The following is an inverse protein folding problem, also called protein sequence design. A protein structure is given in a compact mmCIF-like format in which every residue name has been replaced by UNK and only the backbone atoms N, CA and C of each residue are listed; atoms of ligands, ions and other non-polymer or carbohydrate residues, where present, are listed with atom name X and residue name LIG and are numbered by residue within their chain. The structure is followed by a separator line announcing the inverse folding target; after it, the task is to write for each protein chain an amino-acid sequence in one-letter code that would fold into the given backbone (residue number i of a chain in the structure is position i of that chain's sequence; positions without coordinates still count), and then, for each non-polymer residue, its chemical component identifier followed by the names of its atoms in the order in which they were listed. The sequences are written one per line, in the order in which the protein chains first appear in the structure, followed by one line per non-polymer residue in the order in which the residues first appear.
data_IF_373468696278
#
_entry.id   IF_373468696278
#
_cell.length_a   1.000
_cell.length_b   1.000
_cell.length_c   1.000
_cell.angle_alpha   90.00
_cell.angle_beta   90.00
_cell.angle_gamma   90.00
#
_symmetry.space_group_name_H-M   'P 1'
#
loop_
_entity.id
_entity.type
_entity.pdbx_description
1 polymer ?
#
# COMPACT_ATOMS: atom_id res chain seq x y z
N UNK A 1 -20.88 -14.98 6.19
CA UNK A 1 -19.77 -15.80 5.91
C UNK A 1 -18.54 -16.14 6.35
N UNK A 2 -17.87 -16.41 6.79
CA UNK A 2 -16.90 -16.96 7.22
C UNK A 2 -15.57 -16.63 6.41
N UNK A 3 -14.64 -16.06 7.01
CA UNK A 3 -13.08 -15.29 6.17
C UNK A 3 -12.30 -17.06 5.56
N UNK A 4 -13.00 -18.42 5.92
CA UNK A 4 -12.33 -19.09 4.81
C UNK A 4 -12.95 -19.39 4.02
N UNK A 5 -14.59 -19.24 3.91
CA UNK A 5 -15.62 -19.38 2.56
C UNK A 5 -15.41 -18.73 1.65
N UNK A 6 -14.48 -16.98 1.92
CA UNK A 6 -14.04 -16.54 0.76
C UNK A 6 -12.99 -16.81 0.23
N UNK A 7 -12.12 -17.49 1.07
CA UNK A 7 -10.68 -17.63 0.07
C UNK A 7 -11.30 -18.19 -1.41
N UNK A 8 -12.19 -19.67 -1.04
CA UNK A 8 -12.68 -20.41 -2.34
C UNK A 8 -13.47 -19.99 -3.39
N UNK A 9 -13.49 -18.29 -3.44
CA UNK A 9 -14.57 -17.96 -4.25
C UNK A 9 -13.70 -17.32 -5.83
N UNK A 10 -14.46 -17.30 -6.85
CA UNK A 10 -14.35 -16.50 -7.58
C UNK A 10 -13.75 -15.04 -7.84
N UNK A 11 -12.48 -14.76 -8.27
CA UNK A 11 -12.43 -13.14 -8.16
C UNK A 11 -13.40 -12.57 -8.32
N UNK A 12 -14.32 -12.26 -8.88
CA UNK A 12 -15.44 -11.83 -9.72
C UNK A 12 -16.27 -11.51 -8.25
N UNK A 13 -16.52 -12.64 -8.11
CA UNK A 13 -17.29 -12.54 -6.83
C UNK A 13 -16.47 -11.91 -5.31
N UNK A 14 -15.29 -12.69 -5.34
CA UNK A 14 -14.73 -11.51 -3.95
C UNK A 14 -14.42 -10.01 -4.31
N UNK A 15 -14.69 -9.88 -5.46
CA UNK A 15 -14.45 -8.09 -5.82
C UNK A 15 -16.08 -7.69 -5.25
N UNK A 16 -16.89 -8.30 -6.24
CA UNK A 16 -18.38 -8.06 -5.90
C UNK A 16 -18.78 -8.05 -4.00
N UNK A 17 -18.40 -8.95 -3.58
CA UNK A 17 -18.51 -9.10 -1.84
C UNK A 17 -17.95 -7.67 -1.30
N UNK A 18 -16.56 -7.72 -1.85
CA UNK A 18 -15.56 -6.37 -1.49
C UNK A 18 -15.97 -5.05 -1.17
N UNK A 19 -16.61 -4.79 -2.81
CA UNK A 19 -17.38 -3.59 -3.17
C UNK A 19 -19.01 -3.24 -2.56
N UNK A 20 -19.57 -4.84 -1.95
CA UNK A 20 -20.71 -4.39 -1.12
C UNK A 20 -20.55 -4.07 0.29
N UNK A 21 -19.32 -5.02 0.91
CA UNK A 21 -18.78 -4.47 2.29
C UNK A 21 -18.27 -3.11 2.42
N UNK A 22 -17.88 -2.19 1.17
CA UNK A 22 -17.08 -1.19 1.74
C UNK A 22 -18.59 0.10 1.30
N UNK A 23 -19.14 -0.38 0.73
CA UNK A 23 -20.44 0.45 0.47
C UNK A 23 -21.61 0.19 1.82
N UNK A 24 -21.78 -0.92 2.72
CA UNK A 24 -22.35 -1.00 3.83
C UNK A 24 -21.55 -0.54 5.16
N UNK A 25 -20.30 -0.33 4.44
CA UNK A 25 -19.38 0.42 5.85
C UNK A 25 -19.43 1.75 5.31
N UNK A 26 -19.61 2.50 4.29
CA UNK A 26 -19.40 3.38 3.35
C UNK A 26 -18.20 3.99 3.57
N UNK A 27 -17.51 3.06 3.21
CA UNK A 27 -15.80 3.47 3.48
C UNK A 27 -15.71 4.33 2.09
N UNK A 28 -14.84 5.15 2.52
CA UNK A 28 -13.86 6.63 1.69
C UNK A 28 -12.64 6.56 1.35
N UNK A 29 -12.30 7.06 0.56
CA UNK A 29 -10.58 7.14 0.03
C UNK A 29 -10.08 8.31 -0.10
N UNK A 30 -9.26 8.89 0.85
CA UNK A 30 -8.62 10.63 0.63
C UNK A 30 -7.44 10.36 0.85
N UNK A 31 -6.53 11.33 0.51
CA UNK A 31 -5.42 11.91 0.75
C UNK A 31 -5.14 12.30 2.15
N UNK A 32 -4.10 11.70 2.75
CA UNK A 32 -3.28 11.77 4.13
C UNK A 32 -3.08 13.36 4.03
N UNK A 33 -3.72 13.73 5.37
CA UNK A 33 -2.81 15.19 5.82
C UNK A 33 -1.56 14.78 6.85
N UNK A 34 -1.01 15.60 7.06
CA UNK A 34 -0.08 15.38 8.51
C UNK A 34 -0.55 15.24 10.03
N UNK A 35 -1.94 15.52 10.00
CA UNK A 35 -3.11 15.33 11.20
C UNK A 35 -3.38 13.98 11.41
N UNK A 36 -3.39 13.25 10.14
CA UNK A 36 -3.57 11.71 10.30
C UNK A 36 -2.70 10.87 10.86
N UNK A 37 -1.22 11.84 11.59
CA UNK A 37 -0.23 11.10 11.99
C UNK A 37 -0.77 10.08 12.82
N UNK A 38 -1.04 10.49 13.88
CA UNK A 38 -1.76 9.54 15.40
C UNK A 38 -2.47 8.55 14.72
N UNK A 39 -3.19 8.16 14.01
CA UNK A 39 -4.34 7.11 13.64
C UNK A 39 -3.07 6.17 12.49
N UNK A 40 -2.67 6.52 11.76
CA UNK A 40 -1.33 6.18 10.91
C UNK A 40 -0.56 5.07 11.37
N UNK A 41 -0.08 6.12 12.95
CA UNK A 41 0.90 5.76 13.70
C UNK A 41 0.66 4.69 14.53
N UNK A 42 -0.53 4.57 14.54
CA UNK A 42 -1.12 3.33 15.98
C UNK A 42 -1.54 2.09 15.42
N UNK A 43 -1.85 2.13 13.72
CA UNK A 43 -2.29 1.35 12.61
C UNK A 43 -0.80 0.65 12.45
N UNK A 44 0.13 1.29 12.30
CA UNK A 44 1.33 0.58 11.84
C UNK A 44 2.35 -0.01 12.92
N UNK A 45 2.20 0.47 13.94
CA UNK A 45 3.29 0.30 15.45
C UNK A 45 1.64 -1.19 15.91
N UNK A 46 0.76 -1.20 15.48
CA UNK A 46 -0.03 -2.65 15.61
C UNK A 46 1.09 -3.50 15.04
N UNK A 47 0.96 -3.39 13.90
CA UNK A 47 2.08 -4.50 13.19
C UNK A 47 3.65 -4.58 13.10
N UNK A 48 3.87 -3.75 13.97
CA UNK A 48 5.24 -3.69 14.23
C UNK A 48 5.35 -4.67 15.58
N UNK A 49 4.74 -4.38 16.64
CA UNK A 49 4.32 -5.46 17.89
C UNK A 49 3.67 -6.67 17.36
N UNK A 50 2.90 -7.61 16.36
CA UNK A 50 2.53 -8.53 16.16
C UNK A 50 2.82 -9.39 15.16
N UNK A 51 3.36 -8.58 14.37
CA UNK A 51 3.56 -9.52 13.18
C UNK A 51 5.19 -9.18 12.15
N UNK A 52 5.08 -10.13 11.12
CA UNK A 52 6.29 -10.10 10.50
C UNK A 52 6.37 -9.21 9.12
N UNK A 53 5.15 -8.26 8.93
CA UNK A 53 5.01 -7.63 7.79
C UNK A 53 5.58 -6.77 7.64
N UNK A 54 6.45 -5.73 8.61
CA UNK A 54 7.37 -5.00 8.50
C UNK A 54 8.72 -5.69 9.31
N UNK A 55 9.55 -5.43 9.53
CA UNK A 55 11.33 -5.47 10.61
C UNK A 55 11.68 -4.43 11.12
N UNK A 56 10.65 -3.76 11.13
CA UNK A 56 11.34 -2.28 12.42
C UNK A 56 10.76 -3.36 13.58
N UNK A 57 11.63 -3.33 14.45
CA UNK A 57 11.23 -3.54 16.32
C UNK A 57 10.73 -2.70 17.08
N UNK A 58 11.01 -1.16 16.75
CA UNK A 58 10.77 -0.63 17.59
C UNK A 58 9.55 0.60 17.55
N UNK A 59 8.45 0.58 17.92
CA UNK A 59 7.49 1.11 17.54
C UNK A 59 7.99 2.74 17.12
N UNK A 60 7.09 3.54 16.07
CA UNK A 60 7.79 5.21 15.74
C UNK A 60 6.67 5.87 16.52
N UNK A 61 7.10 6.93 16.66
CA UNK A 61 6.25 8.23 16.99
C UNK A 61 5.27 8.93 16.75
N UNK A 62 4.23 9.60 16.98
CA UNK A 62 3.43 10.02 16.23
C UNK A 62 4.56 11.42 15.32
N UNK A 63 5.14 12.02 15.88
CA UNK A 63 5.66 13.03 15.53
C UNK A 63 6.70 12.46 13.83
N UNK A 64 7.31 10.90 14.00
CA UNK A 64 7.99 10.54 12.88
C UNK A 64 7.23 10.09 11.62
N UNK A 65 5.84 9.81 12.49
CA UNK A 65 4.61 9.74 11.32
C UNK A 65 4.08 10.59 10.56
N UNK A 66 4.28 11.90 11.25
CA UNK A 66 3.81 12.95 11.02
C UNK A 66 4.57 14.29 9.97
N UNK A 67 6.18 13.93 10.01
CA UNK A 67 7.34 14.08 9.11
C UNK A 67 7.43 13.11 7.94
N UNK A 68 7.17 11.53 8.05
CA UNK A 68 7.07 10.66 7.54
C UNK A 68 5.67 11.35 6.00
N UNK A 69 5.20 11.64 6.73
CA UNK A 69 3.46 11.76 5.66
C UNK A 69 3.97 13.12 5.23
N UNK A 70 4.37 14.19 5.30
CA UNK A 70 4.65 15.44 5.41
C UNK A 70 5.78 15.52 3.60
N UNK A 71 6.65 14.31 3.99
CA UNK A 71 7.68 14.12 3.68
C UNK A 71 7.42 13.31 2.23
N UNK A 72 6.43 12.44 2.62
CA UNK A 72 6.03 11.46 1.27
C UNK A 72 5.08 11.85 0.42
N UNK A 73 4.59 13.22 0.88
CA UNK A 73 3.41 14.00 0.07
C UNK A 73 3.82 14.81 -0.81
N UNK A 74 5.37 15.01 -0.92
CA UNK A 74 6.04 15.99 -1.74
C UNK A 74 6.32 15.23 -3.06
N UNK A 75 6.74 14.00 -3.17
CA UNK A 75 6.39 13.46 -3.89
C UNK A 75 5.74 12.39 -4.64
N UNK A 76 5.30 11.54 -3.86
CA UNK A 76 3.84 10.71 -3.45
C UNK A 76 2.93 10.61 -3.29
N UNK A 77 1.66 9.93 -3.79
CA UNK A 77 0.67 9.81 -2.46
C UNK A 77 1.18 9.46 -1.40
N UNK A 78 0.05 9.39 -0.72
CA UNK A 78 -0.64 8.46 1.26
C UNK A 78 -1.74 8.78 1.21
N UNK A 79 -2.62 7.26 1.31
CA UNK A 79 -3.80 6.83 1.16
C UNK A 79 -4.58 6.99 2.33
N UNK A 80 -5.67 7.03 2.38
CA UNK A 80 -6.47 6.65 3.85
C UNK A 80 -7.57 5.78 3.06
N UNK A 81 -8.40 5.12 4.12
CA UNK A 81 -9.68 4.70 3.57
C UNK A 81 -10.15 4.64 5.14
N UNK A 82 -11.00 5.42 5.60
CA UNK A 82 -12.04 5.60 6.77
C UNK A 82 -13.19 4.95 6.28
N UNK A 83 -13.88 4.39 7.28
CA UNK A 83 -15.53 4.28 7.27
C UNK A 83 -16.52 5.42 8.09
N UNK A 84 -17.77 5.36 7.59
CA UNK A 84 -18.14 6.71 7.97
C UNK A 84 -18.17 6.81 9.17
N UNK A 85 -17.97 6.47 10.20
CA UNK A 85 -17.68 7.40 11.90
C UNK A 85 -16.31 7.58 11.42
N UNK A 86 -15.71 8.03 10.86
CA UNK A 86 -14.31 8.73 10.62
C UNK A 86 -12.96 7.61 11.21
N UNK A 87 -13.14 5.70 11.28
CA UNK A 87 -12.20 5.20 12.00
C UNK A 87 -11.34 4.74 10.63
N UNK A 88 -10.05 5.01 10.69
CA UNK A 88 -9.17 4.30 9.79
C UNK A 88 -8.91 2.89 9.54
N UNK A 89 -9.31 2.38 8.24
CA UNK A 89 -9.55 0.97 8.00
C UNK A 89 -8.38 0.60 7.46
N UNK A 90 -7.37 1.47 6.97
CA UNK A 90 -5.80 1.10 6.19
C UNK A 90 -5.18 2.75 5.47
N UNK A 91 -4.07 2.45 5.12
CA UNK A 91 -3.57 3.40 4.40
C UNK A 91 -2.30 2.56 3.46
N UNK A 92 -2.75 3.55 2.14
CA UNK A 92 -1.24 2.75 1.33
C UNK A 92 -0.50 4.27 0.65
N UNK A 93 0.55 3.97 0.57
CA UNK A 93 1.58 5.44 0.37
C UNK A 93 2.67 4.83 -0.63
N UNK A 94 3.17 5.73 -1.34
CA UNK A 94 4.77 5.24 -2.24
C UNK A 94 6.29 5.81 -1.73
N UNK A 95 7.15 5.86 -1.38
CA UNK A 95 8.42 6.59 -1.49
C UNK A 95 9.21 5.93 -2.45
N UNK A 96 10.07 7.10 -2.34
CA UNK A 96 11.03 7.09 -4.17
C UNK A 96 11.56 5.22 -3.55
N UNK A 97 12.32 3.96 -4.74
CA UNK A 97 12.65 3.32 -4.67
C UNK A 97 14.18 3.41 -3.87
N UNK A 98 15.13 4.45 -4.50
CA UNK A 98 16.68 4.71 -4.71
C UNK A 98 16.35 6.08 -4.30
N UNK A 99 17.51 6.61 -3.79
CA UNK A 99 18.23 8.19 -3.73
C UNK A 99 18.90 8.58 -4.55
N UNK A 100 19.41 7.89 -6.02
CA UNK A 100 20.42 8.17 -6.87
C UNK A 100 19.31 8.62 -7.81
N UNK A 101 19.48 10.11 -8.64
CA UNK A 101 18.87 10.27 -9.48
C UNK A 101 18.13 9.30 -10.98
N UNK A 102 19.07 8.41 -11.16
CA UNK A 102 18.57 7.51 -12.63
C UNK A 102 17.17 6.69 -11.93
N UNK A 103 17.15 6.32 -10.88
CA UNK A 103 15.65 5.58 -10.05
C UNK A 103 14.34 6.63 -9.74
N UNK A 104 14.75 8.00 -10.10
CA UNK A 104 13.69 8.85 -10.01
C UNK A 104 12.02 8.56 -10.81
N UNK A 105 12.10 7.35 -11.48
CA UNK A 105 10.68 7.07 -11.82
C UNK A 105 9.99 5.87 -11.27
N UNK A 106 10.72 5.11 -9.91
CA UNK A 106 10.78 4.41 -9.29
C UNK A 106 10.11 4.52 -8.07
N UNK A 107 8.85 3.74 -7.89
CA UNK A 107 8.85 3.52 -6.13
C UNK A 107 8.61 2.48 -5.68
N UNK A 108 8.88 2.51 -4.36
CA UNK A 108 8.29 1.86 -2.91
C UNK A 108 6.93 1.29 -3.10
N UNK A 109 6.05 0.38 -2.96
CA UNK A 109 5.10 1.20 -2.33
C UNK A 109 3.98 -0.06 -1.31
N UNK A 110 3.78 0.81 -0.10
CA UNK A 110 3.73 -0.02 1.36
C UNK A 110 1.88 0.29 1.37
N UNK A 111 1.20 -0.66 1.61
CA UNK A 111 -0.27 -0.94 2.46
C UNK A 111 -0.34 -1.64 3.46
N UNK A 112 -0.87 -1.30 4.42
CA UNK A 112 -1.23 -1.58 5.75
C UNK A 112 -2.97 -1.39 6.06
N UNK A 113 -3.73 -2.44 6.35
CA UNK A 113 -5.32 -2.55 6.56
C UNK A 113 -5.35 -2.80 8.12
N UNK A 114 -6.50 -1.93 8.40
CA UNK A 114 -7.00 -2.69 10.36
C UNK A 114 -6.62 -4.18 10.37
N UNK A 115 -6.47 -4.68 11.68
CA UNK A 115 -6.45 -6.01 11.30
C UNK A 115 -7.97 -6.79 11.07
N UNK A 116 -9.44 -6.27 11.56
CA UNK A 116 -10.74 -6.58 11.38
C UNK A 116 -10.70 -6.41 10.18
N UNK A 117 -10.21 -5.87 9.71
CA UNK A 117 -10.84 -5.51 8.07
C UNK A 117 -10.11 -5.78 6.41
N UNK A 118 -9.39 -6.86 7.53
CA UNK A 118 -8.33 -8.25 6.29
C UNK A 118 -8.86 -9.06 5.90
N UNK A 119 -9.05 -8.76 4.04
CA UNK A 119 -10.25 -9.64 3.49
C UNK A 119 -11.36 -9.17 2.85
N UNK A 120 -11.67 -8.08 3.41
CA UNK A 120 -12.85 -6.92 3.21
C UNK A 120 -12.26 -6.14 1.94
N UNK A 121 -11.66 -6.73 1.16
CA UNK A 121 -11.09 -5.42 -0.22
C UNK A 121 -10.70 -4.15 0.04
N UNK A 122 -10.49 -3.70 1.42
CA UNK A 122 -9.78 -2.13 1.60
C UNK A 122 -8.78 -2.40 0.98
N UNK A 123 -7.73 -2.96 0.88
CA UNK A 123 -6.29 -2.91 0.64
C UNK A 123 -6.17 -2.99 -0.77
N UNK A 124 -7.04 -3.53 -1.67
CA UNK A 124 -7.42 -3.92 -2.78
C UNK A 124 -7.62 -2.25 -3.31
N UNK A 125 -8.92 -1.75 -3.05
CA UNK A 125 -9.09 -0.51 -3.15
C UNK A 125 -7.89 0.65 -3.12
N UNK A 126 -7.51 0.94 -1.95
CA UNK A 126 -6.27 1.88 -1.62
C UNK A 126 -5.15 1.36 -2.52
N UNK A 127 -5.10 0.43 -2.90
CA UNK A 127 -3.76 -0.42 -4.07
C UNK A 127 -4.00 -0.12 -5.24
N UNK A 128 -5.23 -0.24 -6.22
CA UNK A 128 -5.86 0.27 -7.06
C UNK A 128 -5.79 2.03 -7.67
N UNK A 129 -6.55 2.71 -6.24
CA UNK A 129 -6.06 4.14 -5.97
C UNK A 129 -4.56 4.55 -6.33
N UNK A 130 -3.66 4.07 -5.16
CA UNK A 130 -2.85 4.47 -5.57
C UNK A 130 -1.63 3.95 -7.06
N UNK A 131 -2.19 2.93 -7.14
CA UNK A 131 -1.64 2.97 -9.14
C UNK A 131 -2.05 3.99 -10.30
N UNK A 132 -3.09 3.90 -9.63
CA UNK A 132 -4.27 4.94 -10.54
C UNK A 132 -3.03 6.54 -10.68
N UNK A 133 -2.98 6.75 -9.17
CA UNK A 133 -2.19 8.36 -8.93
C UNK A 133 -0.53 7.97 -9.41
N UNK A 134 -0.04 7.40 -9.17
CA UNK A 134 1.49 6.95 -9.63
C UNK A 134 1.35 7.15 -10.89
N UNK A 135 0.81 6.20 -11.92
CA UNK A 135 0.58 6.19 -13.51
C UNK A 135 0.30 7.40 -14.01
N UNK A 136 -0.66 8.27 -13.05
CA UNK A 136 -0.87 9.99 -13.84
C UNK A 136 0.17 10.52 -13.45
N UNK A 137 1.09 10.68 -12.74
CA UNK A 137 2.29 11.58 -12.12
C UNK A 137 3.25 11.17 -13.24
N UNK A 138 3.24 9.74 -13.46
CA UNK A 138 4.73 9.42 -14.62
C UNK A 138 5.63 8.50 -14.01
N UNK A 139 5.64 7.88 -12.79
CA UNK A 139 5.97 6.60 -12.46
C UNK A 139 6.05 5.63 -13.21
N UNK A 140 7.30 4.94 -13.82
CA UNK A 140 7.31 3.81 -14.43
C UNK A 140 7.50 2.48 -13.70
N UNK A 141 8.12 2.06 -12.07
CA UNK A 141 7.76 0.99 -11.93
C UNK A 141 7.22 0.96 -10.44
N UNK A 142 6.21 0.39 -9.94
CA UNK A 142 6.11 0.26 -8.15
C UNK A 142 6.34 -0.92 -7.91
N UNK A 143 7.26 -1.06 -7.06
CA UNK A 143 8.05 -2.16 -6.07
C UNK A 143 7.41 -2.42 -5.32
N UNK A 144 7.20 -3.53 -4.52
CA UNK A 144 6.92 -3.90 -3.17
C UNK A 144 7.43 -5.06 -2.96
N UNK A 145 8.04 -5.07 -1.17
CA UNK A 145 8.37 -5.95 -0.23
C UNK A 145 7.24 -6.57 -0.01
N UNK A 146 7.44 -7.89 0.29
CA UNK A 146 6.93 -8.99 1.39
C UNK A 146 7.61 -9.67 1.92
N UNK A 147 7.61 -9.73 3.32
CA UNK A 147 8.06 -11.02 4.10
C UNK A 147 7.70 -12.46 3.31
N UNK A 148 8.44 -13.32 2.92
CA UNK A 148 8.14 -14.59 2.32
C UNK A 148 7.44 -15.26 2.93
N UNK A 149 7.02 -15.16 4.37
CA UNK A 149 5.57 -15.87 4.80
C UNK A 149 4.81 -15.36 5.19
N UNK A 150 4.82 -14.17 4.55
CA UNK A 150 3.34 -13.21 4.45
C UNK A 150 2.43 -14.05 3.13
N UNK A 151 2.00 -15.00 3.53
CA UNK A 151 1.11 -15.63 2.37
C UNK A 151 -0.01 -14.81 1.70
N UNK A 152 -0.86 -13.86 2.46
CA UNK A 152 -1.56 -13.05 1.85
C UNK A 152 -1.28 -11.94 1.28
N UNK A 153 -0.29 -10.90 1.84
CA UNK A 153 0.26 -10.36 0.84
C UNK A 153 1.05 -10.64 -0.42
N UNK A 154 1.85 -11.57 -0.61
CA UNK A 154 2.23 -12.49 -1.88
C UNK A 154 1.15 -13.03 -2.57
N UNK A 155 0.09 -13.35 -2.06
CA UNK A 155 -1.22 -13.96 -3.05
C UNK A 155 -1.77 -12.28 -3.38
N UNK A 156 -1.58 -11.26 -2.54
CA UNK A 156 -2.61 -9.98 -3.12
C UNK A 156 -1.65 -9.21 -4.01
N UNK A 157 -0.22 -9.15 -4.14
CA UNK A 157 0.70 -8.29 -5.25
C UNK A 157 0.78 -9.49 -6.05
N UNK A 158 0.67 -10.95 -6.52
CA UNK A 158 0.29 -11.34 -7.63
C UNK A 158 -1.28 -11.26 -8.43
N UNK A 159 -1.85 -11.32 -7.66
CA UNK A 159 -3.61 -10.91 -8.10
C UNK A 159 -3.94 -9.22 -8.64
N UNK A 160 -2.57 -8.28 -7.70
CA UNK A 160 -2.85 -6.88 -8.50
C UNK A 160 -1.58 -6.87 -9.71
N UNK A 161 -1.38 -7.97 -10.13
CA UNK A 161 -0.52 -7.91 -11.92
C UNK A 161 1.08 -7.84 -11.48
N UNK A 162 1.45 -7.88 -10.22
CA UNK A 162 2.66 -7.60 -9.83
C UNK A 162 3.92 -9.00 -10.08
N UNK A 163 4.79 -9.04 -10.68
CA UNK A 163 5.63 -9.68 -11.27
C UNK A 163 6.98 -10.08 -9.94
N UNK A 164 6.99 -11.59 -9.66
CA UNK A 164 7.79 -11.79 -8.41
C UNK A 164 9.24 -11.65 -9.17
N UNK A 165 10.30 -10.85 -8.78
CA UNK A 165 11.42 -10.78 -9.60
C UNK A 165 12.64 -11.42 -8.45
N UNK A 166 12.52 -11.50 -7.58
CA UNK A 166 13.46 -11.87 -6.46
C UNK A 166 13.02 -12.44 -5.29
N UNK A 167 14.00 -12.79 -4.32
CA UNK A 167 13.99 -13.22 -2.94
C UNK A 167 15.39 -13.26 -2.40
N UNK A 168 15.39 -12.24 -0.80
CA UNK A 168 16.38 -12.03 -0.63
C UNK A 168 16.04 -13.09 0.76
N UNK A 169 17.21 -14.15 1.14
CA UNK A 169 16.98 -15.19 2.00
C UNK A 169 17.94 -14.70 3.47
N UNK A 170 16.92 -15.16 4.33
CA UNK A 170 17.08 -14.71 5.65
C UNK A 170 17.83 -13.26 6.18
N UNK A 171 17.35 -12.31 5.27
CA UNK A 171 17.80 -11.05 5.38
C UNK A 171 17.18 -10.43 6.13
N UNK A 172 16.41 -10.59 7.36
CA UNK A 172 15.74 -10.01 8.53
C UNK A 172 15.11 -11.31 9.60
N UNK A 173 15.45 -10.79 10.79
CA UNK A 173 15.68 -11.38 12.36
C UNK A 173 14.57 -10.58 12.54
N UNK A 174 13.02 -11.63 13.17
CA UNK A 174 12.29 -10.93 14.21
C UNK A 174 11.48 -12.09 14.66
N UNK A 175 10.81 -11.93 15.90
CA UNK A 175 10.17 -13.09 16.73
C UNK A 175 10.77 -14.34 16.66
N UNK A 176 11.94 -14.63 16.69
CA UNK A 176 12.78 -15.49 17.10
C UNK A 176 13.16 -15.98 15.86
N UNK A 177 12.60 -15.81 14.50
CA UNK A 177 12.86 -16.52 13.37
C UNK A 177 13.74 -15.84 12.34
N UNK A 178 14.16 -16.14 11.10
CA UNK A 178 14.70 -15.72 10.32
C UNK A 178 13.43 -15.65 9.02
N UNK A 179 14.07 -14.32 8.35
CA UNK A 179 12.33 -14.12 7.42
C UNK A 179 13.65 -13.70 6.19
N UNK A 180 13.06 -14.29 5.08
CA UNK A 180 12.81 -13.74 3.55
C UNK A 180 12.34 -12.99 3.25
N UNK A 181 12.49 -11.85 2.36
CA UNK A 181 12.02 -10.81 1.29
C UNK A 181 11.84 -10.94 0.62
N UNK A 182 10.71 -11.00 -0.42
CA UNK A 182 10.04 -11.58 -1.40
C UNK A 182 9.65 -9.91 -2.51
N UNK A 183 10.83 -9.85 -3.79
CA UNK A 183 10.53 -8.60 -4.24
C UNK A 183 9.75 -8.59 -5.10
N UNK A 184 8.60 -7.85 -5.48
CA UNK A 184 7.89 -7.67 -6.31
C UNK A 184 7.81 -6.56 -7.19
N UNK A 185 7.39 -6.41 -8.75
CA UNK A 185 7.82 -5.10 -9.61
C UNK A 185 6.32 -5.04 -10.27
N UNK A 186 5.23 -3.98 -10.40
CA UNK A 186 4.10 -3.90 -11.46
C UNK A 186 4.95 -3.00 -11.81
N UNK A 187 5.36 -2.73 -13.45
CA UNK A 187 5.12 -1.78 -14.41
C UNK A 187 3.99 -0.90 -14.93
N UNK A 188 4.31 0.46 -14.67
CA UNK A 188 3.07 2.01 -14.68
C UNK A 188 2.85 1.63 -16.21
N UNK A 189 4.14 2.20 -16.73
CA UNK A 189 3.62 2.64 -18.05
C UNK A 189 4.39 1.32 -18.57
N UNK A 190 4.04 1.76 -20.03
CA UNK A 190 4.61 0.90 -21.00
C UNK A 190 5.62 2.00 -22.24
N UNK A 191 6.88 2.17 -22.19
CA UNK A 191 7.03 3.24 -22.61
C UNK A 191 8.76 2.70 -23.16
N UNK A 192 9.22 2.82 -24.36
CA UNK A 192 10.77 2.82 -24.87
C UNK A 192 11.40 4.21 -25.05
N UNK A 193 11.75 5.24 -24.40
CA UNK A 193 12.87 6.24 -24.84
C UNK A 193 12.61 6.98 -23.33
N UNK A 194 12.75 8.05 -23.83
CA UNK A 194 12.96 8.86 -22.97
C UNK A 194 11.71 9.59 -21.54
N UNK A 195 11.62 9.10 -20.45
CA UNK A 195 10.95 9.56 -19.90
C UNK A 195 10.86 10.51 -19.22
N UNK A 196 9.49 11.01 -19.28
CA UNK A 196 9.31 12.74 -18.92
C UNK A 196 9.26 12.75 -17.13
N UNK A 197 9.82 13.88 -16.65
CA UNK A 197 9.74 14.46 -15.31
C UNK A 197 8.84 13.73 -14.59
N UNK A 198 8.49 13.18 -13.31
CA UNK A 198 7.64 12.91 -12.86
C UNK A 198 6.97 13.84 -12.04
N UNK A 199 5.87 13.88 -11.68
CA UNK A 199 4.70 15.30 -11.80
C UNK A 199 4.44 15.04 -10.29
N UNK A 200 4.89 15.99 -9.44
CA UNK A 200 4.71 15.79 -7.83
C UNK A 200 3.43 16.35 -7.56
N UNK A 201 2.89 16.77 -8.56
CA UNK A 201 1.30 17.29 -7.81
C UNK A 201 0.54 16.80 -9.13
N UNK A 202 -0.69 16.36 -8.34
CA UNK A 202 -1.62 16.07 -9.73
C UNK A 202 -3.27 16.96 -9.51
N UNK A 203 -3.72 17.34 -10.24
CA UNK A 203 -4.78 18.20 -10.53
C UNK A 203 -6.04 17.70 -9.31
N UNK A 204 -6.79 18.26 -8.62
CA UNK A 204 -8.41 18.17 -7.56
C UNK A 204 -8.38 17.05 -8.31
N UNK A 205 -9.12 17.42 -9.81
CA UNK A 205 -9.92 16.16 -10.70
C UNK A 205 -9.31 14.80 -11.01
N UNK A 206 -8.17 14.85 -11.11
CA UNK A 206 -7.37 13.77 -11.30
C UNK A 206 -7.31 12.53 -10.16
N UNK A 207 -6.93 13.45 -8.90
CA UNK A 207 -7.17 12.96 -7.44
C UNK A 207 -8.51 12.37 -7.25
N UNK A 208 -9.79 13.29 -7.44
CA UNK A 208 -11.09 12.64 -7.15
C UNK A 208 -11.55 11.34 -8.27
N UNK A 209 -10.60 11.49 -9.54
CA UNK A 209 -10.83 10.15 -10.38
C UNK A 209 -10.36 8.95 -10.18
N UNK A 210 -9.21 9.04 -9.21
CA UNK A 210 -8.63 8.19 -9.21
C UNK A 210 -8.96 7.10 -7.73
N UNK A 211 -10.05 8.05 -6.54
CA UNK A 211 -10.50 7.67 -5.30
C UNK A 211 -11.78 7.17 -5.77
N UNK A 212 -12.58 7.42 -6.70
CA UNK A 212 -13.82 6.68 -6.99
C UNK A 212 -13.34 5.17 -6.86
#
# INVERSE_FOLDING_TARGET
MCIRDRKKLPKAEKEALAEKWAADNKITLRMATPDDAAAVCALYNWYVRHGVQTFQYTPSTVEEYRENIAHTLQNAPFLLAESADGRLQGFACAHLWHEREAYAWDVETTAYCAPDCIGQGVGGRLYRALVALLKKQGYYNAFALVTGSNRQSNNFHKALGFTKMGIEKRTGYKFGQWLDLDYWVLPLQDGEGEPQPVRKQLTAEEIAEALK
#
